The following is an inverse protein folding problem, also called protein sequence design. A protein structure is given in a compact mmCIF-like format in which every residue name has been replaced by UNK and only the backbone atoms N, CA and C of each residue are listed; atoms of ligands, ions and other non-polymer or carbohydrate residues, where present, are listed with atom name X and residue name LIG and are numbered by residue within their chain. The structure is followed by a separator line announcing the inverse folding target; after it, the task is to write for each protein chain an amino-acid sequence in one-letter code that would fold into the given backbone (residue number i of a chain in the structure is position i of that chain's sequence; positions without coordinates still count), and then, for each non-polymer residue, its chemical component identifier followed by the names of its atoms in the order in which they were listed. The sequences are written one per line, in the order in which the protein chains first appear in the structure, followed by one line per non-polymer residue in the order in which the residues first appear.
data_IF_970745947602
#
_entry.id   IF_970745947602
#
_cell.length_a   1.000
_cell.length_b   1.000
_cell.length_c   1.000
_cell.angle_alpha   90.00
_cell.angle_beta   90.00
_cell.angle_gamma   90.00
#
_symmetry.space_group_name_H-M   'P 1'
#
loop_
_entity.id
_entity.type
_entity.pdbx_description
1 polymer ?
#
# COMPACT_ATOMS: atom_id res chain seq x y z
N UNK A 1 -13.58 -12.75 -19.78
CA UNK A 1 -12.33 -13.55 -19.60
C UNK A 1 -11.88 -13.17 -18.09
N UNK A 2 -12.27 -13.57 -17.21
CA UNK A 2 -11.94 -13.82 -15.48
C UNK A 2 -10.57 -14.20 -15.57
N UNK A 3 -9.70 -13.13 -15.38
CA UNK A 3 -7.85 -13.17 -14.86
C UNK A 3 -7.82 -13.96 -14.01
N UNK A 4 -6.93 -15.29 -14.20
CA UNK A 4 -6.39 -16.23 -13.57
C UNK A 4 -5.70 -15.57 -12.29
N UNK A 5 -6.23 -15.49 -11.52
CA UNK A 5 -5.24 -15.22 -10.45
C UNK A 5 -3.32 -15.68 -10.20
N UNK A 6 -2.65 -15.05 -10.81
CA UNK A 6 -1.17 -15.50 -10.64
C UNK A 6 -0.67 -15.95 -9.66
N UNK A 7 -1.03 -15.52 -8.58
CA UNK A 7 -0.69 -15.59 -7.57
C UNK A 7 -1.55 -16.67 -5.96
N UNK A 8 -0.86 -17.51 -5.35
CA UNK A 8 -1.38 -17.35 -4.60
C UNK A 8 -2.22 -16.56 -3.26
N UNK A 9 -2.64 -17.24 -2.20
CA UNK A 9 -3.26 -16.32 -1.35
C UNK A 9 -1.93 -15.42 -0.53
N UNK A 10 -1.21 -16.65 -0.28
CA UNK A 10 0.54 -16.35 0.67
C UNK A 10 1.13 -15.07 -0.03
N UNK A 11 1.59 -15.85 -1.18
CA UNK A 11 2.35 -14.90 -2.33
C UNK A 11 2.05 -13.34 -2.34
N UNK A 12 0.34 -13.33 -2.32
CA UNK A 12 0.12 -11.80 -2.24
C UNK A 12 0.59 -10.89 -1.12
N UNK A 13 0.00 -11.69 0.31
CA UNK A 13 -0.44 -11.55 1.44
C UNK A 13 1.85 -10.94 1.53
N UNK A 14 2.86 -12.05 1.25
CA UNK A 14 3.69 -11.18 1.04
C UNK A 14 4.42 -10.33 0.37
N UNK A 15 3.97 -10.56 -0.65
CA UNK A 15 4.02 -9.27 -1.70
C UNK A 15 3.82 -7.51 -1.09
N UNK A 16 1.95 -7.91 -0.47
CA UNK A 16 2.12 -6.41 -0.04
C UNK A 16 2.20 -5.97 1.61
N UNK A 17 3.19 -7.27 1.87
CA UNK A 17 3.98 -6.56 3.16
C UNK A 17 5.10 -6.44 2.43
N UNK A 18 6.22 -6.69 1.93
CA UNK A 18 7.38 -6.09 1.36
C UNK A 18 6.95 -4.92 0.99
N UNK A 19 5.57 -4.04 0.46
CA UNK A 19 5.18 -2.82 -0.09
C UNK A 19 5.09 -1.69 1.03
N UNK A 20 4.56 -2.33 2.38
CA UNK A 20 4.28 -2.01 3.35
C UNK A 20 5.98 -1.79 3.86
N UNK A 21 6.58 -2.49 4.39
CA UNK A 21 7.99 -2.49 4.74
C UNK A 21 8.92 -1.44 4.15
N UNK A 22 9.11 -1.53 2.59
CA UNK A 22 9.57 -0.58 2.09
C UNK A 22 9.41 0.77 1.85
N UNK A 23 8.00 0.89 2.03
CA UNK A 23 7.00 1.88 2.30
C UNK A 23 7.49 2.84 3.73
N UNK A 24 7.33 1.82 4.53
CA UNK A 24 7.79 2.49 6.40
C UNK A 24 9.20 3.09 6.04
N UNK A 25 10.30 1.65 5.89
CA UNK A 25 11.56 2.17 5.84
C UNK A 25 12.46 3.43 4.73
N UNK A 26 11.63 3.70 3.76
CA UNK A 26 11.71 4.61 3.06
C UNK A 26 11.64 6.34 3.10
N UNK A 27 13.05 7.19 3.64
CA UNK A 27 12.86 8.36 4.03
C UNK A 27 12.56 9.59 2.96
N UNK A 28 12.59 8.89 1.91
CA UNK A 28 12.56 9.46 0.60
C UNK A 28 11.69 9.68 0.31
N UNK A 29 10.67 10.56 -0.14
CA UNK A 29 9.54 11.07 -0.58
C UNK A 29 9.36 10.43 -2.08
N UNK A 30 10.24 10.48 -3.21
CA UNK A 30 10.55 10.02 -4.58
C UNK A 30 10.88 8.69 -4.47
N UNK A 31 11.09 7.96 -3.40
CA UNK A 31 11.37 6.54 -3.26
C UNK A 31 9.84 6.03 -2.73
N UNK A 32 9.44 6.74 -1.80
CA UNK A 32 7.70 6.51 -1.40
C UNK A 32 6.90 6.72 -2.23
N UNK A 33 6.91 6.97 -3.20
CA UNK A 33 5.64 7.35 -4.09
C UNK A 33 5.50 5.97 -4.67
N UNK A 34 6.44 5.35 -5.80
CA UNK A 34 6.05 3.99 -6.12
C UNK A 34 5.56 3.21 -5.19
N UNK A 35 5.59 2.97 -4.26
CA UNK A 35 4.96 2.21 -2.82
C UNK A 35 4.13 2.49 -2.62
N UNK A 36 3.26 3.79 -2.28
CA UNK A 36 2.40 4.17 -2.17
C UNK A 36 1.12 4.46 -3.20
N UNK A 37 1.74 4.71 -4.37
CA UNK A 37 0.75 3.88 -5.90
C UNK A 37 0.53 2.63 -5.86
N UNK A 38 1.69 1.97 -5.45
CA UNK A 38 1.20 0.05 -5.47
C UNK A 38 0.18 0.03 -4.86
N UNK A 39 -0.04 0.40 -3.29
CA UNK A 39 -0.70 0.10 -1.93
C UNK A 39 -1.59 0.58 -2.94
N UNK A 40 -2.32 1.76 -3.22
CA UNK A 40 -3.85 2.57 -3.68
C UNK A 40 -4.11 1.75 -4.96
N UNK A 41 -3.04 1.10 -5.65
CA UNK A 41 -4.20 0.47 -6.99
C UNK A 41 -4.41 -1.05 -6.46
N UNK A 42 -3.82 -1.66 -5.16
CA UNK A 42 -4.02 -2.93 -4.78
C UNK A 42 -5.25 -2.51 -4.04
N UNK A 43 -6.04 -1.81 -3.46
CA UNK A 43 -6.84 -1.17 -2.52
C UNK A 43 -8.06 -1.32 -3.20
N UNK A 44 -7.86 -0.93 -5.05
CA UNK A 44 -9.18 -1.26 -5.97
C UNK A 44 -9.71 -2.82 -6.05
N UNK A 45 -8.76 -4.07 -5.57
CA UNK A 45 -9.36 -4.71 -5.62
C UNK A 45 -9.79 -5.35 -4.68
N UNK A 46 -11.10 -5.69 -4.35
CA UNK A 46 -11.48 -6.53 -3.39
C UNK A 46 -11.00 -7.94 -2.42
N UNK A 47 -9.81 -8.53 -3.49
CA UNK A 47 -9.24 -9.71 -3.51
C UNK A 47 -8.17 -9.38 -2.26
N UNK A 48 -7.67 -8.01 -2.41
CA UNK A 48 -6.47 -8.06 -1.51
C UNK A 48 -7.01 -7.10 -0.27
N UNK A 49 -8.62 -6.96 0.18
CA UNK A 49 -8.58 -5.98 1.36
C UNK A 49 -8.42 -6.60 3.04
N UNK A 50 -8.52 -7.69 2.59
CA UNK A 50 -8.00 -9.06 3.80
C UNK A 50 -6.71 -8.73 3.90
N UNK A 51 -5.48 -8.90 3.38
CA UNK A 51 -4.23 -9.12 2.90
C UNK A 51 -4.20 -7.23 3.74
N UNK A 52 -4.57 -6.52 2.95
CA UNK A 52 -4.32 -4.75 3.21
C UNK A 52 -5.12 -4.49 5.03
N UNK A 53 -6.08 -4.58 4.97
CA UNK A 53 -6.73 -4.62 6.95
C UNK A 53 -5.55 -5.51 7.91
N UNK A 54 -4.80 -6.96 7.19
CA UNK A 54 -3.97 -7.09 8.24
C UNK A 54 -2.49 -6.73 8.80
N UNK A 55 -2.28 -5.90 7.23
CA UNK A 55 -1.04 -5.15 7.15
C UNK A 55 -1.35 -3.63 7.70
N UNK A 56 -2.69 -3.02 7.97
CA UNK A 56 -2.95 -2.00 8.33
C UNK A 56 -2.95 -1.06 7.29
N UNK A 57 -2.52 -1.20 6.42
CA UNK A 57 -2.47 -0.04 4.97
C UNK A 57 -3.36 1.17 5.43
N UNK A 58 -4.73 1.29 6.09
CA UNK A 58 -5.71 1.96 6.30
C UNK A 58 -5.36 2.61 7.39
N UNK A 59 -4.44 2.45 7.98
CA UNK A 59 -3.92 3.31 8.91
C UNK A 59 -3.14 3.66 8.93
N UNK A 60 -2.00 3.22 7.86
CA UNK A 60 -0.55 3.74 7.41
C UNK A 60 -1.00 4.81 6.50
N UNK A 61 -2.49 5.41 5.33
CA UNK A 61 -2.84 5.93 5.02
C UNK A 61 -3.06 7.40 5.81
N UNK A 62 -3.83 6.91 7.12
CA UNK A 62 -4.13 7.85 7.99
C UNK A 62 -3.61 8.89 8.74
N UNK A 63 -2.27 7.77 9.31
CA UNK A 63 -1.20 8.62 9.68
C UNK A 63 -0.18 9.76 8.52
N UNK A 64 -0.65 9.17 7.48
CA UNK A 64 0.05 10.43 6.74
C UNK A 64 -0.45 11.86 6.18
N UNK A 65 -1.62 11.67 6.66
CA UNK A 65 -2.66 12.55 6.61
C UNK A 65 -2.49 13.99 7.89
N UNK A 66 -1.38 13.52 8.35
CA UNK A 66 -0.88 13.99 9.91
C UNK A 66 0.74 14.87 9.61
N UNK A 67 1.77 14.12 8.44
CA UNK A 67 2.80 14.49 8.39
C UNK A 67 2.75 16.06 8.06
N UNK A 68 3.81 16.89 8.20
CA UNK A 68 4.21 18.20 7.77
C UNK A 68 4.22 17.76 6.53
N UNK A 69 4.71 17.00 5.79
CA UNK A 69 5.30 16.91 4.33
C UNK A 69 3.43 16.33 3.24
N UNK A 70 3.65 17.91 2.73
CA UNK A 70 2.47 17.79 1.64
C UNK A 70 2.41 16.95 0.88
N UNK A 71 3.65 16.22 0.41
CA UNK A 71 3.90 15.34 -0.37
C UNK A 71 3.16 13.97 0.23
N UNK A 72 3.11 13.44 1.58
CA UNK A 72 2.64 12.29 2.34
C UNK A 72 1.02 12.97 2.48
N UNK A 73 1.21 13.81 2.47
CA UNK A 73 -0.79 14.52 2.88
C UNK A 73 -1.22 14.05 1.27
N UNK A 74 -0.60 14.59 0.43
CA UNK A 74 -1.81 14.39 -0.92
C UNK A 74 -1.34 12.49 -1.18
N UNK A 75 -0.16 11.70 -0.58
CA UNK A 75 -0.48 10.11 -0.74
C UNK A 75 -1.51 9.56 0.21
N UNK A 76 -2.04 10.34 1.43
CA UNK A 76 -2.88 9.67 1.97
C UNK A 76 -4.34 9.76 1.72
N UNK A 77 -4.62 10.95 0.44
CA UNK A 77 -5.54 11.56 -0.31
C UNK A 77 -5.89 9.98 -1.35
N UNK A 78 -5.26 9.55 -2.05
CA UNK A 78 -5.09 9.24 -3.42
C UNK A 78 -5.75 8.03 -3.24
#
# INVERSE_FOLDING_TARGET
MAGKNRFSVSDRFEYLQGLVTEFQDTDSEDAARPFSANLANFAYNPSNIEALRLLQVNELFLDMLTEENENFVEFGIG
#
